data_IF_567176135582
#
_entry.id   IF_567176135582
#
_cell.length_a   1.000
_cell.length_b   1.000
_cell.length_c   1.000
_cell.angle_alpha   90.00
_cell.angle_beta   90.00
_cell.angle_gamma   90.00
#
_symmetry.space_group_name_H-M   'P 1'
#
loop_
_entity.id
_entity.type
_entity.pdbx_description
1 polymer ?
#
# COMPACT_ATOMS: atom_id res chain seq x y z
N UNK A 1 72.84 -21.59 23.41
CA UNK A 1 71.99 -20.09 23.26
C UNK A 1 71.29 -19.38 21.88
N UNK A 2 72.63 -18.90 21.66
CA UNK A 2 72.26 -17.81 20.46
C UNK A 2 71.44 -18.43 19.43
N UNK A 3 71.28 -19.67 19.05
CA UNK A 3 71.25 -20.48 17.96
C UNK A 3 69.74 -20.83 18.65
N UNK A 4 69.28 -21.12 19.47
CA UNK A 4 67.85 -21.24 20.25
C UNK A 4 67.06 -20.03 19.65
N UNK A 5 67.45 -18.84 20.25
CA UNK A 5 66.95 -17.22 19.76
C UNK A 5 66.69 -17.73 18.29
N UNK A 6 67.76 -17.97 17.65
CA UNK A 6 67.21 -17.65 15.82
C UNK A 6 66.07 -18.32 15.85
N UNK A 7 66.23 -19.70 16.02
CA UNK A 7 65.09 -20.33 15.71
C UNK A 7 63.97 -20.17 15.90
N UNK A 8 63.90 -19.58 17.50
CA UNK A 8 62.33 -19.29 18.18
C UNK A 8 61.97 -17.60 17.41
N UNK A 9 62.82 -16.94 17.04
CA UNK A 9 62.41 -16.22 15.94
C UNK A 9 61.99 -16.27 14.55
N UNK A 10 62.06 -17.47 14.01
CA UNK A 10 61.92 -17.58 13.09
C UNK A 10 60.63 -18.13 13.09
N UNK A 11 60.51 -19.31 13.86
CA UNK A 11 58.99 -19.58 14.33
C UNK A 11 58.03 -18.57 14.24
N UNK A 12 58.32 -17.72 15.25
CA UNK A 12 57.36 -16.20 15.87
C UNK A 12 57.12 -15.81 14.62
N UNK A 13 58.65 -15.42 13.87
CA UNK A 13 57.81 -14.95 12.18
C UNK A 13 57.00 -15.56 10.98
N UNK A 14 57.16 -16.69 11.27
CA UNK A 14 56.26 -17.75 10.35
C UNK A 14 54.52 -17.92 10.82
N UNK A 15 54.37 -17.39 12.06
CA UNK A 15 53.53 -17.38 12.89
C UNK A 15 53.03 -16.10 12.78
N UNK A 16 53.56 -15.23 12.85
CA UNK A 16 52.82 -13.67 12.63
C UNK A 16 52.22 -13.61 11.15
N UNK A 17 53.01 -14.31 10.05
CA UNK A 17 52.71 -14.14 8.97
C UNK A 17 51.48 -15.05 8.63
N UNK A 18 51.29 -16.12 9.14
CA UNK A 18 49.86 -16.94 9.19
C UNK A 18 49.20 -16.12 9.57
N UNK A 19 49.60 -15.68 10.51
CA UNK A 19 47.78 -14.99 11.48
C UNK A 19 47.52 -13.59 10.24
N UNK A 20 48.82 -12.99 9.77
CA UNK A 20 48.39 -11.77 8.90
C UNK A 20 47.65 -12.37 7.93
N UNK A 21 47.71 -13.82 7.33
CA UNK A 21 46.74 -14.21 5.89
C UNK A 21 45.82 -14.63 6.40
N UNK A 22 45.56 -15.35 7.38
CA UNK A 22 44.34 -15.82 8.30
C UNK A 22 43.71 -14.06 7.90
N UNK A 23 44.07 -13.15 9.10
CA UNK A 23 43.17 -12.01 9.38
C UNK A 23 42.56 -11.47 7.80
N UNK A 24 43.74 -11.57 6.72
CA UNK A 24 42.87 -11.19 5.09
C UNK A 24 42.33 -11.80 4.63
N UNK A 25 42.42 -13.48 4.97
CA UNK A 25 41.10 -13.85 4.46
C UNK A 25 40.06 -14.20 5.40
N UNK A 26 39.86 -14.10 6.77
CA UNK A 26 38.20 -13.32 7.55
C UNK A 26 37.97 -11.72 6.96
N UNK A 27 38.95 -11.30 6.38
CA UNK A 27 38.66 -9.76 6.45
C UNK A 27 37.59 -10.13 5.10
N UNK A 28 38.55 -10.47 4.14
CA UNK A 28 37.45 -10.70 2.68
C UNK A 28 35.88 -11.65 2.60
N UNK A 29 35.99 -12.50 3.89
CA UNK A 29 35.12 -13.51 3.88
C UNK A 29 33.88 -12.12 4.49
N UNK A 30 34.33 -11.56 5.54
CA UNK A 30 33.10 -11.20 6.11
C UNK A 30 32.93 -9.95 5.19
N UNK A 31 34.06 -9.34 4.46
CA UNK A 31 33.82 -8.02 3.10
C UNK A 31 32.49 -8.81 2.36
N UNK A 32 32.63 -9.66 1.57
CA UNK A 32 31.68 -10.69 0.78
C UNK A 32 30.98 -11.04 1.28
N UNK A 33 30.27 -11.28 2.61
CA UNK A 33 29.00 -11.67 3.08
C UNK A 33 28.08 -10.36 3.30
N UNK A 34 29.00 -9.17 3.90
CA UNK A 34 28.16 -7.76 3.76
C UNK A 34 27.89 -7.03 2.59
N UNK A 35 28.45 -7.20 1.29
CA UNK A 35 28.15 -7.23 0.37
C UNK A 35 27.23 -7.88 -0.71
N UNK A 36 27.17 -9.00 -0.30
CA UNK A 36 25.77 -10.15 -0.77
C UNK A 36 24.32 -9.62 0.22
N UNK A 37 24.79 -9.69 1.14
CA UNK A 37 23.51 -8.56 2.09
C UNK A 37 22.76 -7.29 1.70
N UNK A 38 24.13 -6.30 1.50
CA UNK A 38 23.69 -4.95 0.93
C UNK A 38 22.98 -5.29 -0.44
N UNK A 39 23.61 -6.34 -1.15
CA UNK A 39 22.37 -6.31 -2.50
C UNK A 39 21.23 -7.08 -2.37
N UNK A 40 21.12 -8.15 -1.48
CA UNK A 40 19.90 -8.38 -1.38
C UNK A 40 19.06 -7.57 -0.85
N UNK A 41 19.38 -6.05 0.13
CA UNK A 41 18.27 -5.50 0.49
C UNK A 41 17.71 -4.02 -0.32
N UNK A 42 18.95 -4.51 -1.25
CA UNK A 42 18.81 -3.32 -2.20
C UNK A 42 17.99 -3.67 -3.34
N UNK A 43 17.87 -5.11 -3.43
CA UNK A 43 16.78 -6.10 -4.57
C UNK A 43 15.74 -5.85 -4.07
N UNK A 44 15.05 -6.29 -2.38
CA UNK A 44 13.98 -6.71 -1.63
C UNK A 44 13.27 -4.92 -2.01
N UNK A 45 13.95 -3.42 -1.15
CA UNK A 45 13.59 -2.20 -1.49
C UNK A 45 13.13 -2.19 -3.00
N UNK A 46 13.73 -2.34 -4.23
CA UNK A 46 13.32 -2.18 -5.53
C UNK A 46 12.11 -2.96 -5.65
N UNK A 47 12.13 -4.11 -5.40
CA UNK A 47 10.92 -4.47 -5.75
C UNK A 47 9.71 -4.22 -4.98
N UNK A 48 9.67 -3.66 -3.48
CA UNK A 48 8.44 -2.97 -2.88
C UNK A 48 8.50 -1.73 -3.77
N UNK A 49 9.43 -0.80 -4.33
CA UNK A 49 8.54 0.70 -4.37
C UNK A 49 8.26 -0.36 -6.07
N UNK A 50 8.67 -0.75 -6.99
CA UNK A 50 8.05 -1.15 -8.02
C UNK A 50 6.37 -2.05 -7.82
N UNK A 51 6.20 -2.51 -6.84
CA UNK A 51 4.97 -2.86 -6.18
C UNK A 51 4.14 -1.77 -5.86
N UNK A 52 4.52 -1.00 -5.00
CA UNK A 52 3.99 0.07 -4.87
C UNK A 52 3.72 1.08 -5.71
N UNK A 53 5.02 1.26 -6.97
CA UNK A 53 3.95 2.35 -8.00
C UNK A 53 2.89 1.49 -8.87
N UNK A 54 2.89 0.25 -9.02
CA UNK A 54 1.91 -0.53 -9.74
C UNK A 54 0.54 -0.06 -9.26
N UNK A 55 0.83 -0.25 -7.24
CA UNK A 55 -0.55 -0.22 -7.04
C UNK A 55 -1.14 1.14 -7.20
N UNK A 56 -0.26 2.45 -6.89
CA UNK A 56 -0.70 3.88 -6.81
C UNK A 56 -1.29 3.77 -8.25
N UNK A 57 -0.43 3.30 -9.60
CA UNK A 57 -1.57 3.51 -10.95
C UNK A 57 -2.87 2.63 -11.17
N UNK A 58 -2.93 1.55 -10.29
CA UNK A 58 -4.03 0.65 -10.16
C UNK A 58 -5.31 1.55 -9.47
N UNK A 59 -4.65 2.42 -8.81
CA UNK A 59 -5.66 2.96 -7.57
C UNK A 59 -6.15 4.21 -8.33
N UNK A 60 -5.45 4.73 -9.55
CA UNK A 60 -5.60 6.41 -10.21
C UNK A 60 -6.24 5.47 -10.88
N UNK A 61 -6.18 4.63 -12.07
CA UNK A 61 -7.01 3.54 -12.79
C UNK A 61 -8.58 3.56 -12.52
N UNK A 62 -8.77 3.07 -11.11
CA UNK A 62 -10.15 2.82 -10.60
C UNK A 62 -10.46 3.61 -10.20
N UNK A 63 -9.76 5.02 -9.38
CA UNK A 63 -10.68 6.32 -8.64
C UNK A 63 -11.55 7.06 -10.55
N UNK A 64 -10.39 6.90 -11.57
CA UNK A 64 -10.92 7.73 -12.92
C UNK A 64 -12.36 6.78 -13.05
N UNK A 65 -12.24 5.22 -13.61
CA UNK A 65 -13.28 4.20 -13.69
C UNK A 65 -14.41 4.84 -13.20
N UNK A 66 -14.45 4.77 -11.53
CA UNK A 66 -15.30 5.33 -10.61
C UNK A 66 -15.85 6.83 -11.17
N UNK A 67 -15.12 7.68 -11.31
CA UNK A 67 -15.37 8.92 -11.41
C UNK A 67 -16.20 9.34 -13.36
N UNK A 68 -15.68 8.44 -13.81
CA UNK A 68 -16.69 8.24 -15.38
C UNK A 68 -17.65 7.39 -15.09
N UNK A 69 -18.05 6.37 -14.50
CA UNK A 69 -19.25 5.46 -13.96
C UNK A 69 -20.41 6.82 -13.17
N UNK A 70 -19.70 7.64 -12.52
CA UNK A 70 -20.52 8.85 -11.49
C UNK A 70 -20.91 9.62 -12.44
N UNK A 71 -20.06 10.36 -13.20
CA UNK A 71 -20.36 10.90 -14.33
C UNK A 71 -21.28 10.72 -15.12
N UNK A 72 -21.69 9.26 -16.02
CA UNK A 72 -22.35 8.60 -16.52
C UNK A 72 -23.92 8.57 -16.01
N UNK A 73 -24.08 8.30 -14.45
CA UNK A 73 -25.08 8.18 -13.82
C UNK A 73 -25.43 9.84 -13.78
N UNK A 74 -25.12 10.85 -13.58
CA UNK A 74 -25.51 12.17 -13.45
C UNK A 74 -25.86 12.62 -14.66
N UNK A 75 -25.12 12.76 -15.71
CA UNK A 75 -25.01 13.36 -16.97
C UNK A 75 -25.80 12.58 -17.53
N UNK A 76 -25.92 11.66 -18.02
CA UNK A 76 -25.97 10.91 -19.25
C UNK A 76 -27.83 10.10 -18.81
N UNK A 77 -27.99 9.87 -17.53
CA UNK A 77 -29.08 8.94 -17.13
C UNK A 77 -30.04 10.26 -16.45
N UNK A 78 -29.56 10.70 -15.90
CA UNK A 78 -30.31 11.77 -14.60
C UNK A 78 -31.01 11.29 -13.90
N UNK A 79 -29.93 9.75 -13.67
CA UNK A 79 -30.81 8.80 -12.26
C UNK A 79 -29.84 8.68 -11.08
N UNK A 80 -30.62 8.66 -10.34
CA UNK A 80 -30.18 8.51 -8.75
C UNK A 80 -30.03 7.07 -8.72
N UNK A 81 -28.59 6.04 -8.10
CA UNK A 81 -28.58 4.55 -7.95
C UNK A 81 -29.29 3.94 -6.58
N UNK A 82 -30.62 3.63 -7.12
CA UNK A 82 -31.55 3.29 -5.80
C UNK A 82 -31.22 1.63 -5.38
N UNK A 83 -30.42 1.13 -4.54
CA UNK A 83 -30.20 -0.29 -4.01
C UNK A 83 -31.47 -0.39 -3.34
N UNK A 84 -32.96 -1.47 -3.75
CA UNK A 84 -33.41 -1.84 -3.13
C UNK A 84 -33.32 -3.54 -2.42
N UNK A 85 -33.13 -3.15 -1.06
CA UNK A 85 -32.69 -4.37 -0.12
C UNK A 85 -34.15 -4.95 -0.17
N UNK A 86 -34.72 -6.04 -0.99
CA UNK A 86 -35.53 -6.82 -0.61
C UNK A 86 -35.94 -7.94 0.04
N UNK A 87 -35.05 -8.06 1.49
CA UNK A 87 -34.39 -9.04 2.69
C UNK A 87 -35.58 -8.76 3.30
N UNK A 88 -36.90 -7.86 3.97
CA UNK A 88 -37.64 -7.57 4.69
C UNK A 88 -39.11 -8.02 4.40
N UNK A 89 -39.72 -8.77 5.42
CA UNK A 89 -41.27 -8.96 5.13
C UNK A 89 -42.20 -7.64 5.87
N UNK A 90 -41.25 -6.59 6.21
CA UNK A 90 -42.06 -5.01 6.96
C UNK A 90 -41.59 -4.32 6.25
N UNK A 91 -42.20 -3.66 5.21
CA UNK A 91 -41.51 -2.08 4.10
C UNK A 91 -40.78 -2.58 3.87
N UNK A 92 -40.43 -1.95 2.33
CA UNK A 92 -38.99 -2.34 1.60
C UNK A 92 -38.09 -1.29 2.47
N UNK A 93 -37.02 -1.54 2.71
CA UNK A 93 -35.92 -0.34 2.79
C UNK A 93 -35.11 -0.39 1.61
N UNK A 94 -34.72 0.91 1.48
CA UNK A 94 -34.13 1.06 0.02
C UNK A 94 -32.41 1.80 0.82
N UNK A 95 -31.46 1.34 0.24
CA UNK A 95 -29.87 2.01 0.33
C UNK A 95 -30.14 2.70 -0.93
N UNK A 96 -30.11 4.40 -0.76
CA UNK A 96 -30.11 5.14 -2.18
C UNK A 96 -28.47 5.54 -1.78
N UNK A 97 -27.80 5.15 -3.04
CA UNK A 97 -26.35 6.14 -3.24
C UNK A 97 -27.01 7.25 -4.03
N UNK A 98 -27.12 8.58 -2.98
CA UNK A 98 -27.35 9.61 -3.94
C UNK A 98 -25.99 10.87 -3.97
N UNK A 99 -25.78 11.50 -5.46
CA UNK A 99 -24.81 12.22 -5.72
C UNK A 99 -25.13 13.10 -6.22
N UNK A 100 -25.11 14.38 -5.29
CA UNK A 100 -25.58 15.87 -5.15
C UNK A 100 -24.55 16.92 -5.51
N UNK A 101 -24.91 17.78 -6.43
CA UNK A 101 -24.49 19.25 -6.70
C UNK A 101 -23.77 19.72 -5.27
N UNK A 102 -22.88 20.94 -5.18
CA UNK A 102 -22.83 21.95 -3.99
C UNK A 102 -23.68 21.97 -3.69
N UNK A 103 -23.88 21.70 -1.92
CA UNK A 103 -24.75 22.58 -1.20
C UNK A 103 -26.60 22.57 -1.66
N UNK A 104 -26.75 21.19 -1.91
CA UNK A 104 -28.22 20.70 -2.27
C UNK A 104 -28.44 20.19 -1.18
N UNK A 105 -29.95 20.40 -0.91
CA UNK A 105 -30.22 19.90 0.77
C UNK A 105 -30.77 18.37 -0.13
N UNK A 106 -31.01 17.32 0.56
CA UNK A 106 -31.41 16.17 -0.09
C UNK A 106 -32.88 16.37 0.36
N UNK A 107 -33.79 16.32 -0.69
CA UNK A 107 -34.94 16.53 -0.59
C UNK A 107 -35.50 15.04 -1.42
N UNK A 108 -36.49 14.35 -0.03
CA UNK A 108 -37.00 13.42 -0.62
C UNK A 108 -38.71 13.01 0.06
N UNK A 109 -39.15 12.33 -0.43
CA UNK A 109 -40.46 12.30 -0.27
C UNK A 109 -40.73 11.39 1.58
N UNK A 110 -39.63 10.47 1.19
CA UNK A 110 -40.15 9.82 2.43
C UNK A 110 -39.32 10.04 3.45
N UNK A 111 -39.09 9.47 4.85
CA UNK A 111 -38.54 9.31 5.77
C UNK A 111 -37.11 8.72 5.29
N UNK A 112 -35.55 9.25 5.40
CA UNK A 112 -34.57 9.02 5.24
C UNK A 112 -33.54 8.94 6.86
N UNK A 113 -32.90 8.22 6.80
CA UNK A 113 -31.67 7.94 7.46
C UNK A 113 -30.13 8.05 7.04
N UNK A 114 -29.43 9.27 7.11
CA UNK A 114 -27.94 9.17 6.67
C UNK A 114 -27.04 8.23 6.82
N UNK A 115 -26.63 6.89 6.40
CA UNK A 115 -25.90 5.60 6.63
C UNK A 115 -24.11 6.79 7.00
N UNK A 116 -24.06 7.54 5.32
CA UNK A 116 -22.70 7.85 5.58
C UNK A 116 -22.64 8.48 4.72
N UNK A 117 -21.57 10.23 4.54
CA UNK A 117 -22.05 11.08 3.70
C UNK A 117 -20.01 11.42 3.37
N UNK A 118 -19.73 11.69 2.23
CA UNK A 118 -18.42 11.60 1.62
C UNK A 118 -18.90 13.09 1.01
N UNK A 119 -17.50 13.96 1.11
CA UNK A 119 -17.76 15.02 0.31
C UNK A 119 -16.37 14.35 -0.58
N UNK A 120 -16.81 14.24 -2.56
CA UNK A 120 -15.18 14.30 -3.86
C UNK A 120 -15.53 15.97 -4.26
N UNK A 121 -14.46 16.84 -3.82
CA UNK A 121 -14.44 17.57 -4.26
C UNK A 121 -15.61 18.77 -4.53
N UNK A 122 -16.27 18.50 -5.47
CA UNK A 122 -17.37 19.57 -5.29
C UNK A 122 -18.87 19.26 -5.21
N UNK A 123 -18.59 17.86 -5.08
CA UNK A 123 -20.12 16.69 -5.08
C UNK A 123 -20.27 16.42 -3.56
N UNK A 124 -21.74 16.14 -2.98
CA UNK A 124 -21.89 15.23 -1.63
C UNK A 124 -22.19 14.19 -2.25
N UNK A 125 -21.39 12.85 -1.47
CA UNK A 125 -22.17 11.57 -2.00
C UNK A 125 -22.99 11.37 -0.54
N UNK A 126 -23.85 10.81 -0.29
CA UNK A 126 -24.63 10.46 0.63
C UNK A 126 -25.18 8.81 0.64
N UNK A 127 -24.92 8.20 1.15
CA UNK A 127 -25.53 7.19 1.38
C UNK A 127 -26.71 7.08 2.39
N UNK A 128 -28.03 6.69 1.76
CA UNK A 128 -29.07 7.26 2.62
C UNK A 128 -29.78 5.57 2.28
N UNK A 129 -30.63 4.98 3.76
CA UNK A 129 -31.59 4.46 4.07
C UNK A 129 -32.80 5.11 4.20
N UNK A 130 -33.70 4.96 3.00
CA UNK A 130 -35.36 5.03 2.96
C UNK A 130 -36.15 3.99 3.91
N UNK A 131 -36.49 4.77 4.91
CA UNK A 131 -37.81 3.81 5.56
C UNK A 131 -39.13 3.93 4.52
N UNK A 132 -39.67 2.50 4.19
CA UNK A 132 -41.24 2.81 3.74
C UNK A 132 -41.93 2.52 5.39
N UNK A 133 -42.97 3.03 5.16
CA UNK A 133 -44.73 3.51 6.11
C UNK A 133 -44.88 1.65 5.83
#
# INVERSE_FOLDING_TARGET
>A
MILLESKVRKILNYFLNILIFFMIFLLITNSYIQFDQYLKTKREINYQNTLFEKYKVESLKQKKDLKEFFDFLENDLNSYLIEFDYTYPLSPNATVLIVTGENSEFKTKYDFDIVSNFSLENSQIAILNIRGD
#
